data_IF_260223753939
#
_entry.id   IF_260223753939
#
_cell.length_a   1.000
_cell.length_b   1.000
_cell.length_c   1.000
_cell.angle_alpha   90.00
_cell.angle_beta   90.00
_cell.angle_gamma   90.00
#
_symmetry.space_group_name_H-M   'P 1'
#
loop_
_entity.id
_entity.type
_entity.pdbx_description
1 polymer ?
#
# COMPACT_ATOMS: atom_id res chain seq x y z
N UNK A 1 3.27 5.19 23.84
CA UNK A 1 4.12 5.31 22.44
C UNK A 1 3.50 6.89 21.84
N UNK A 2 4.30 7.79 21.54
CA UNK A 2 4.05 8.97 20.55
C UNK A 2 4.28 8.50 19.13
N UNK A 3 3.62 8.96 18.06
CA UNK A 3 3.44 9.12 17.02
C UNK A 3 3.69 10.10 16.22
N UNK A 4 4.53 10.51 15.20
CA UNK A 4 4.82 11.56 14.36
C UNK A 4 4.55 11.75 13.31
N UNK A 5 3.25 11.90 12.62
CA UNK A 5 3.11 11.86 11.11
C UNK A 5 3.31 13.28 10.47
N UNK A 6 4.16 12.65 9.36
CA UNK A 6 4.62 13.36 8.49
C UNK A 6 4.37 12.96 7.03
N UNK A 7 3.28 14.25 6.44
CA UNK A 7 3.17 14.06 5.29
C UNK A 7 3.88 14.42 4.04
N UNK A 8 4.32 13.20 3.17
CA UNK A 8 5.63 12.87 2.16
C UNK A 8 5.32 12.17 1.35
N UNK A 9 5.41 12.34 -0.69
CA UNK A 9 5.30 12.39 -1.39
C UNK A 9 6.46 11.78 -1.98
N UNK A 10 6.39 10.46 -2.57
CA UNK A 10 6.97 9.96 -2.92
C UNK A 10 7.33 10.27 -4.64
N UNK A 11 8.24 10.52 -4.67
CA UNK A 11 9.32 10.73 -6.01
C UNK A 11 9.74 10.05 -6.65
N UNK A 12 10.09 10.03 -8.27
CA UNK A 12 9.96 8.93 -9.50
C UNK A 12 11.37 8.41 -8.98
N UNK A 13 12.13 8.86 -8.00
CA UNK A 13 13.94 8.06 -7.32
C UNK A 13 12.93 7.12 -6.39
N UNK A 14 11.94 7.32 -5.82
CA UNK A 14 11.86 6.16 -5.18
C UNK A 14 12.09 6.28 -3.89
N UNK A 15 12.83 7.29 -3.71
CA UNK A 15 13.24 7.70 -2.29
C UNK A 15 12.42 8.77 -1.10
N UNK A 16 12.10 8.51 -0.23
CA UNK A 16 12.13 9.06 1.00
C UNK A 16 12.77 9.90 2.14
N UNK A 17 12.80 11.21 2.05
CA UNK A 17 13.59 11.65 2.97
C UNK A 17 12.82 12.24 3.80
N UNK A 18 12.94 11.79 5.34
CA UNK A 18 12.43 12.50 6.39
C UNK A 18 13.24 13.24 7.59
N UNK A 19 12.95 14.31 7.86
CA UNK A 19 14.01 14.81 8.95
C UNK A 19 12.89 15.05 10.26
N UNK A 20 13.03 14.63 11.38
CA UNK A 20 12.67 14.44 12.97
C UNK A 20 13.03 15.63 12.87
N UNK A 21 11.82 16.46 13.65
CA UNK A 21 11.89 17.21 14.65
C UNK A 21 13.04 17.22 15.77
N UNK A 22 13.53 18.63 15.66
CA UNK A 22 15.18 18.81 16.69
C UNK A 22 14.88 18.52 18.57
N UNK A 23 13.41 18.52 18.53
CA UNK A 23 12.83 18.40 20.09
C UNK A 23 12.69 16.69 20.64
N UNK A 24 12.86 16.33 19.47
CA UNK A 24 12.71 14.81 19.74
C UNK A 24 13.99 14.14 20.52
N UNK A 25 14.05 13.43 21.49
CA UNK A 25 15.03 12.67 21.98
C UNK A 25 16.11 11.76 21.19
N UNK A 26 17.32 12.06 21.15
CA UNK A 26 18.15 10.81 19.78
C UNK A 26 17.72 8.98 20.97
N UNK A 27 17.23 8.44 19.81
CA UNK A 27 17.36 7.01 20.84
C UNK A 27 16.54 6.26 18.89
N UNK A 28 16.30 4.76 19.73
CA UNK A 28 15.50 4.02 18.49
C UNK A 28 14.65 4.55 18.19
N UNK A 29 13.89 4.30 17.00
CA UNK A 29 12.95 4.83 16.47
C UNK A 29 12.60 3.85 15.27
N UNK A 30 11.09 3.44 15.18
CA UNK A 30 10.12 2.13 14.21
C UNK A 30 9.54 3.34 13.26
N UNK A 31 9.80 3.04 12.05
CA UNK A 31 9.65 3.70 10.95
C UNK A 31 7.89 2.68 10.42
N UNK A 32 6.66 2.99 9.90
CA UNK A 32 5.92 2.59 9.41
C UNK A 32 5.59 3.54 8.56
N UNK A 33 5.49 2.64 7.25
CA UNK A 33 5.40 3.76 5.57
C UNK A 33 3.96 2.95 5.31
N UNK A 34 2.75 3.69 5.18
CA UNK A 34 1.84 3.30 4.53
C UNK A 34 1.44 3.77 3.28
N UNK A 35 1.55 3.01 2.21
CA UNK A 35 0.93 3.44 0.84
C UNK A 35 -0.54 2.77 0.72
N UNK A 36 -1.47 4.80 0.22
CA UNK A 36 -2.93 4.77 -0.13
C UNK A 36 -3.14 4.57 -1.45
N UNK A 37 -3.64 3.13 -1.76
CA UNK A 37 -4.11 2.45 -2.75
C UNK A 37 -4.79 3.21 -2.98
N UNK A 38 -5.06 4.23 -4.03
CA UNK A 38 -5.80 5.03 -4.78
C UNK A 38 -7.31 3.84 -4.60
N UNK A 39 -8.60 4.08 -4.59
CA UNK A 39 -9.38 2.98 -4.14
C UNK A 39 -9.89 3.35 -5.91
N UNK A 40 -9.51 3.63 -7.07
CA UNK A 40 -9.65 3.58 -8.28
C UNK A 40 -8.67 2.77 -8.84
N UNK A 41 -7.80 2.32 -8.30
CA UNK A 41 -6.84 1.14 -8.80
C UNK A 41 -7.27 -0.42 -8.89
N UNK A 42 -8.97 -0.01 -8.83
CA UNK A 42 -9.41 -1.58 -9.60
C UNK A 42 -8.81 -2.05 -10.75
N UNK A 43 -7.82 -1.52 -11.12
CA UNK A 43 -7.33 -2.21 -12.28
C UNK A 43 -7.30 -4.17 -12.14
N UNK A 44 -8.27 -4.58 -13.02
CA UNK A 44 -7.97 -6.27 -12.82
C UNK A 44 -6.31 -6.43 -12.17
N UNK A 45 -6.26 -7.05 -11.58
CA UNK A 45 -4.91 -7.60 -11.05
C UNK A 45 -4.79 -9.38 -11.94
N UNK A 46 -3.84 -9.34 -11.47
CA UNK A 46 -3.40 -10.54 -11.76
C UNK A 46 -4.14 -11.94 -11.44
N UNK A 47 -4.91 -11.75 -10.50
CA UNK A 47 -5.65 -12.62 -10.01
C UNK A 47 -7.21 -12.86 -10.74
N UNK A 48 -7.77 -11.24 -10.59
CA UNK A 48 -8.60 -11.29 -11.51
C UNK A 48 -8.83 -12.07 -13.15
N UNK A 49 -7.55 -11.92 -14.00
CA UNK A 49 -7.54 -12.17 -15.23
C UNK A 49 -7.52 -14.21 -15.01
N UNK A 50 -6.94 -14.30 -13.42
CA UNK A 50 -6.97 -15.98 -13.21
C UNK A 50 -8.22 -16.40 -13.48
N UNK A 51 -8.91 -15.74 -12.85
CA UNK A 51 -10.54 -16.20 -12.42
C UNK A 51 -11.52 -16.53 -13.57
N UNK A 52 -11.35 -15.25 -14.55
CA UNK A 52 -12.14 -14.94 -15.36
C UNK A 52 -11.43 -16.58 -16.38
N UNK A 53 -10.53 -17.12 -16.44
CA UNK A 53 -9.60 -17.98 -17.35
C UNK A 53 -10.01 -19.30 -16.37
N UNK A 54 -10.97 -19.32 -15.78
CA UNK A 54 -11.31 -20.42 -14.85
C UNK A 54 -12.90 -21.42 -15.42
N UNK A 55 -12.87 -22.47 -15.72
CA UNK A 55 -14.33 -22.97 -16.73
C UNK A 55 -15.37 -22.76 -15.75
N UNK A 56 -16.25 -22.06 -15.88
CA UNK A 56 -17.54 -21.94 -15.43
C UNK A 56 -18.21 -23.52 -15.01
N UNK A 57 -18.41 -23.56 -13.74
CA UNK A 57 -19.25 -25.00 -13.56
C UNK A 57 -19.98 -24.82 -13.92
N UNK A 58 -21.00 -24.87 -15.15
CA UNK A 58 -22.50 -25.28 -15.63
C UNK A 58 -23.01 -26.14 -15.05
N UNK A 59 -23.33 -26.69 -14.01
CA UNK A 59 -24.51 -27.45 -13.53
C UNK A 59 -25.47 -27.33 -13.94
N UNK A 60 -25.66 -28.69 -14.69
CA UNK A 60 -26.66 -28.46 -15.58
C UNK A 60 -28.14 -28.95 -14.52
N UNK A 61 -28.63 -27.90 -14.16
CA UNK A 61 -30.23 -28.48 -13.24
C UNK A 61 -31.23 -29.01 -14.43
N UNK A 62 -31.64 -30.47 -14.05
CA UNK A 62 -31.99 -31.01 -14.14
C UNK A 62 -33.57 -30.58 -15.22
#
# INVERSE_FOLDING_TARGET
MQAIEINAIITPDHELRVRLPDHVAPGPVRVIVLFESDPTASAKGNLDEFLDRLPINRTTTP
#
